data_IF_965677331593
#
_entry.id   IF_965677331593
#
_cell.length_a   1.000
_cell.length_b   1.000
_cell.length_c   1.000
_cell.angle_alpha   90.00
_cell.angle_beta   90.00
_cell.angle_gamma   90.00
#
_symmetry.space_group_name_H-M   'P 1'
#
loop_
_entity.id
_entity.type
_entity.pdbx_description
1 polymer ?
#
# COMPACT_ATOMS: atom_id res chain seq x y z
N UNK A 1 24.11 18.71 -48.51
CA UNK A 1 23.24 17.77 -47.88
C UNK A 1 24.13 17.72 -46.55
N UNK A 2 23.25 18.25 -45.63
CA UNK A 2 24.12 17.89 -44.08
C UNK A 2 22.77 17.76 -43.38
N UNK A 3 23.45 16.36 -42.96
CA UNK A 3 22.20 15.04 -41.94
C UNK A 3 22.30 16.07 -41.07
N UNK A 4 21.53 16.15 -40.22
CA UNK A 4 21.14 16.65 -38.86
C UNK A 4 20.82 15.26 -37.94
N UNK A 5 21.83 15.18 -37.39
CA UNK A 5 21.40 13.62 -36.14
C UNK A 5 21.01 14.41 -35.12
N UNK A 6 19.74 13.62 -34.69
CA UNK A 6 19.20 13.98 -33.31
C UNK A 6 19.60 12.93 -32.25
N UNK A 7 20.37 13.30 -31.58
CA UNK A 7 20.79 12.85 -30.21
C UNK A 7 19.82 13.28 -28.99
N UNK A 8 18.75 12.06 -29.02
CA UNK A 8 18.06 11.93 -27.73
C UNK A 8 18.71 11.29 -26.41
N UNK A 9 18.44 12.73 -25.96
CA UNK A 9 19.06 12.19 -24.35
C UNK A 9 17.79 11.59 -24.05
N UNK A 10 17.99 10.03 -23.20
CA UNK A 10 17.52 9.30 -22.43
C UNK A 10 18.00 9.88 -20.77
N UNK A 11 17.18 10.98 -20.29
CA UNK A 11 16.81 11.19 -18.86
C UNK A 11 16.84 9.72 -18.27
N UNK A 12 18.03 9.57 -17.55
CA UNK A 12 17.62 8.48 -16.30
C UNK A 12 17.43 9.07 -15.50
N UNK A 13 15.94 9.19 -14.88
CA UNK A 13 15.33 9.27 -13.62
C UNK A 13 16.07 8.64 -12.35
N UNK A 14 16.93 9.44 -11.82
CA UNK A 14 18.32 8.55 -10.89
C UNK A 14 16.92 8.02 -9.58
N UNK A 15 16.61 7.28 -9.17
CA UNK A 15 15.70 7.18 -7.72
C UNK A 15 16.93 7.27 -6.96
N UNK A 16 16.38 8.66 -5.75
CA UNK A 16 17.49 8.99 -4.72
C UNK A 16 17.05 7.67 -3.35
N UNK A 17 18.67 6.96 -3.13
CA UNK A 17 18.43 5.95 -1.88
C UNK A 17 18.32 7.35 -1.22
N UNK A 18 17.70 6.67 -0.45
CA UNK A 18 17.81 7.68 0.94
C UNK A 18 18.65 7.29 2.28
N UNK A 19 19.14 7.66 3.14
CA UNK A 19 20.07 7.27 4.42
C UNK A 19 19.26 5.69 4.49
N UNK A 20 19.67 4.99 4.87
CA UNK A 20 19.66 3.30 5.55
C UNK A 20 18.82 2.76 4.58
N UNK A 21 18.91 2.85 3.19
CA UNK A 21 18.64 1.54 2.43
C UNK A 21 16.61 2.17 1.90
N UNK A 22 16.39 3.34 2.58
CA UNK A 22 14.74 3.50 2.07
C UNK A 22 14.83 4.37 0.42
N UNK A 23 13.47 4.29 0.10
CA UNK A 23 13.31 4.86 -1.53
C UNK A 23 11.91 4.88 -1.70
N UNK A 24 11.72 6.55 -1.83
CA UNK A 24 10.71 6.72 -1.60
C UNK A 24 9.73 6.19 -2.79
N UNK A 25 8.44 6.48 -2.84
CA UNK A 25 7.63 5.60 -3.71
C UNK A 25 6.40 6.77 -4.38
N UNK A 26 6.69 7.73 -3.98
CA UNK A 26 5.48 9.02 -4.10
C UNK A 26 6.63 10.26 -4.05
N UNK A 27 6.41 11.16 -4.92
CA UNK A 27 6.93 12.69 -4.96
C UNK A 27 5.87 13.49 -4.09
N UNK A 28 4.69 13.42 -3.89
CA UNK A 28 3.49 14.39 -3.11
C UNK A 28 3.33 15.23 -4.32
N UNK A 29 2.96 15.56 -5.49
CA UNK A 29 2.59 16.10 -6.22
C UNK A 29 1.93 15.62 -7.42
N UNK A 30 2.27 14.34 -7.77
CA UNK A 30 1.34 13.67 -8.82
C UNK A 30 1.22 12.25 -8.36
N UNK A 31 0.69 11.45 -9.58
CA UNK A 31 0.49 10.07 -9.61
C UNK A 31 1.66 9.59 -10.58
N UNK A 32 2.93 10.13 -10.38
CA UNK A 32 4.02 9.73 -11.08
C UNK A 32 4.51 8.08 -10.65
N UNK A 33 4.88 7.08 -11.23
CA UNK A 33 5.09 5.59 -11.04
C UNK A 33 3.87 4.95 -10.19
N UNK A 34 2.46 5.47 -10.45
CA UNK A 34 1.23 5.10 -9.88
C UNK A 34 0.56 4.98 -10.93
N UNK A 35 -0.08 3.62 -11.30
CA UNK A 35 -1.47 3.24 -12.11
C UNK A 35 -2.97 3.18 -11.46
N UNK A 36 -3.89 4.17 -11.67
CA UNK A 36 -5.11 3.81 -10.75
C UNK A 36 -6.00 2.81 -11.58
N UNK A 37 -6.10 1.83 -11.03
CA UNK A 37 -7.52 0.88 -11.53
C UNK A 37 -9.01 1.53 -10.84
N UNK A 38 -9.91 1.05 -11.54
CA UNK A 38 -11.40 1.64 -11.22
C UNK A 38 -11.23 3.37 -11.47
N UNK A 39 -12.40 4.17 -10.81
CA UNK A 39 -12.60 5.06 -11.41
C UNK A 39 -11.60 6.00 -10.76
N UNK A 40 -10.85 6.60 -11.80
CA UNK A 40 -9.44 7.49 -11.63
C UNK A 40 -9.76 8.85 -10.52
N UNK A 41 -11.11 9.60 -10.85
CA UNK A 41 -11.61 10.34 -9.73
C UNK A 41 -11.68 10.57 -8.61
N UNK A 42 -12.05 9.20 -7.88
CA UNK A 42 -11.30 8.21 -6.52
C UNK A 42 -10.12 8.91 -5.73
N UNK A 43 -9.01 9.10 -6.77
CA UNK A 43 -7.83 9.73 -5.67
C UNK A 43 -7.74 10.93 -6.35
N UNK A 44 -7.18 11.69 -5.40
CA UNK A 44 -6.67 13.10 -5.74
C UNK A 44 -4.95 13.26 -5.29
N UNK A 45 -4.66 14.23 -5.43
CA UNK A 45 -3.29 15.15 -4.60
C UNK A 45 -3.58 16.03 -3.60
N UNK A 46 -3.46 15.98 -2.52
CA UNK A 46 -4.16 16.86 -1.58
C UNK A 46 -2.71 17.17 -0.75
N UNK A 47 -2.10 18.52 -0.18
CA UNK A 47 -1.13 18.66 0.78
C UNK A 47 -0.04 17.70 1.01
N UNK A 48 0.32 17.12 -0.22
CA UNK A 48 2.02 16.31 -0.97
C UNK A 48 1.30 14.71 -0.06
N UNK A 49 -0.62 14.26 0.16
CA UNK A 49 -0.89 12.89 0.59
C UNK A 49 -1.77 12.63 -0.69
N UNK A 50 -1.61 11.31 -1.00
CA UNK A 50 -2.46 10.91 -2.13
C UNK A 50 -4.05 10.35 -1.18
N UNK A 51 -5.31 11.58 -2.03
CA UNK A 51 -6.63 11.06 -1.01
C UNK A 51 -7.16 10.00 -1.69
N UNK A 52 -8.11 9.26 -1.61
CA UNK A 52 -8.37 8.38 -1.37
C UNK A 52 -10.00 8.83 -1.45
N UNK A 53 -11.20 9.48 -2.34
CA UNK A 53 -12.38 9.37 -1.59
C UNK A 53 -13.21 9.50 -3.03
N UNK A 54 -14.04 8.26 -3.35
CA UNK A 54 -15.05 7.82 -4.31
C UNK A 54 -15.55 6.27 -4.18
N UNK A 55 -15.87 6.07 -5.65
CA UNK A 55 -16.17 4.65 -5.67
C UNK A 55 -14.45 3.82 -5.64
N UNK A 56 -15.05 2.03 -5.25
CA UNK A 56 -14.12 1.41 -5.17
C UNK A 56 -13.17 1.28 -6.34
N UNK A 57 -11.77 1.98 -6.12
CA UNK A 57 -10.75 2.25 -6.20
C UNK A 57 -9.29 1.62 -6.36
N UNK A 58 -8.27 1.15 -7.08
CA UNK A 58 -7.04 0.67 -6.27
C UNK A 58 -5.48 1.56 -7.15
N UNK A 59 -4.91 2.55 -6.25
CA UNK A 59 -3.78 2.84 -7.04
C UNK A 59 -2.91 2.08 -6.68
N UNK A 60 -2.28 1.60 -7.71
CA UNK A 60 -0.81 0.41 -7.93
C UNK A 60 0.16 1.26 -8.00
N UNK A 61 1.36 0.90 -7.21
CA UNK A 61 2.93 1.14 -7.63
C UNK A 61 3.34 0.51 -9.27
N UNK A 62 3.19 1.96 -9.99
CA UNK A 62 3.75 1.10 -11.39
C UNK A 62 5.22 1.81 -11.92
N UNK A 63 6.00 1.71 -11.36
CA UNK A 63 7.11 2.94 -10.87
C UNK A 63 8.20 1.72 -10.59
N UNK A 64 9.71 2.38 -11.46
CA UNK A 64 10.87 1.67 -11.76
C UNK A 64 11.49 1.24 -10.35
N UNK A 65 11.17 1.38 -9.33
CA UNK A 65 11.74 0.66 -8.04
C UNK A 65 11.32 -0.62 -7.82
N UNK A 66 12.76 -1.80 -8.68
CA UNK A 66 12.60 -3.44 -8.30
C UNK A 66 11.49 -3.65 -9.73
N UNK A 67 11.39 -2.96 -10.65
CA UNK A 67 10.19 -2.83 -11.54
C UNK A 67 9.01 -3.37 -10.80
N UNK A 68 8.77 -2.41 -9.61
CA UNK A 68 7.64 -2.78 -8.92
C UNK A 68 7.14 -4.28 -8.82
N UNK A 69 8.34 -5.02 -8.51
CA UNK A 69 7.85 -6.33 -7.95
C UNK A 69 9.11 -6.91 -7.06
N UNK A 70 8.15 -6.58 -5.48
CA UNK A 70 8.63 -6.62 -4.61
C UNK A 70 8.60 -8.63 -3.83
N UNK A 71 9.24 -8.82 -3.31
CA UNK A 71 8.71 -10.22 -2.69
C UNK A 71 9.32 -10.05 -1.23
N UNK A 72 10.56 -9.53 -0.96
CA UNK A 72 11.00 -9.11 0.69
C UNK A 72 11.05 -7.55 0.76
N UNK A 73 10.76 -7.43 1.52
CA UNK A 73 10.56 -5.73 1.88
C UNK A 73 10.22 -5.24 3.02
N UNK A 74 10.53 -4.07 3.38
CA UNK A 74 9.75 -2.89 4.59
C UNK A 74 8.87 -2.20 3.52
N UNK A 75 7.62 -1.64 4.48
CA UNK A 75 6.95 -0.69 3.55
C UNK A 75 6.55 0.06 4.41
N UNK A 76 7.00 1.27 4.73
CA UNK A 76 6.01 2.05 5.00
C UNK A 76 5.57 3.16 5.24
N UNK A 77 4.14 3.67 4.98
CA UNK A 77 3.09 4.47 4.40
C UNK A 77 2.46 5.00 5.63
N UNK A 78 2.86 6.66 5.92
CA UNK A 78 1.54 7.28 7.05
C UNK A 78 0.54 7.13 6.07
N UNK A 79 -0.42 7.02 6.87
CA UNK A 79 -1.98 7.10 6.85
C UNK A 79 -2.62 8.16 7.70
N UNK A 80 -4.15 8.55 7.00
CA UNK A 80 -4.38 9.20 8.12
C UNK A 80 -6.08 9.06 7.49
N UNK A 81 -6.73 8.73 8.63
CA UNK A 81 -8.24 8.27 8.27
C UNK A 81 -9.29 9.62 8.76
N UNK A 82 -10.36 10.16 7.63
CA UNK A 82 -11.59 10.76 8.31
C UNK A 82 -12.56 9.57 9.08
N UNK A 83 -13.60 10.06 9.92
CA UNK A 83 -14.33 9.03 11.02
C UNK A 83 -14.76 8.17 9.72
N UNK A 84 -15.16 7.00 10.04
CA UNK A 84 -15.92 6.41 9.66
C UNK A 84 -15.10 5.64 8.18
N UNK A 85 -14.02 6.06 7.70
CA UNK A 85 -13.41 5.60 6.54
C UNK A 85 -12.74 4.13 6.57
N UNK A 86 -13.12 3.81 5.69
CA UNK A 86 -12.24 2.10 5.05
C UNK A 86 -11.56 2.39 3.96
N UNK A 87 -10.04 1.95 4.07
CA UNK A 87 -8.79 1.81 2.66
C UNK A 87 -8.37 0.29 3.33
N UNK A 88 -6.93 0.31 2.68
CA UNK A 88 -6.23 -0.65 2.24
C UNK A 88 -4.91 -0.07 2.17
N UNK A 89 -3.96 -0.74 2.78
CA UNK A 89 -2.33 -0.98 1.47
C UNK A 89 -2.72 -2.75 1.34
N UNK A 90 -2.50 -2.91 0.09
CA UNK A 90 -1.81 -3.68 -0.45
C UNK A 90 -0.49 -4.33 -0.84
N UNK A 91 -0.40 -5.56 -0.44
CA UNK A 91 1.23 -5.85 -1.10
C UNK A 91 1.04 -7.32 -1.78
N UNK A 92 2.23 -7.79 -2.41
CA UNK A 92 2.50 -8.56 -3.54
C UNK A 92 1.06 -9.22 -4.63
N UNK A 93 0.36 -7.75 -5.05
CA UNK A 93 -0.63 -7.70 -5.86
C UNK A 93 -0.46 -7.33 -6.67
N UNK A 94 -0.94 -7.49 -8.25
CA UNK A 94 -0.75 -6.98 -9.57
C UNK A 94 -1.81 -6.21 -10.19
N UNK A 95 -1.54 -5.28 -10.92
CA UNK A 95 -2.38 -4.38 -11.71
C UNK A 95 -3.86 -4.69 -12.08
N UNK A 96 -4.86 -4.51 -11.79
CA UNK A 96 -5.88 -5.24 -12.22
C UNK A 96 -7.37 -3.78 -11.97
N UNK A 97 -7.41 -3.53 -13.68
CA UNK A 97 -8.46 -2.94 -13.68
C UNK A 97 -10.07 -2.58 -12.92
N UNK A 98 -10.30 -3.31 -12.97
CA UNK A 98 -12.08 -3.00 -11.57
C UNK A 98 -11.88 -4.36 -10.55
N UNK A 99 -12.48 -3.41 -9.23
CA UNK A 99 -12.69 -4.14 -8.29
C UNK A 99 -11.61 -4.38 -7.11
N UNK A 100 -11.45 -5.63 -6.43
CA UNK A 100 -10.66 -5.66 -5.72
C UNK A 100 -9.69 -6.34 -5.67
N UNK A 101 -8.23 -6.18 -5.05
CA UNK A 101 -7.05 -6.97 -5.80
C UNK A 101 -7.97 -8.50 -5.67
N UNK A 102 -7.48 -9.40 -6.32
CA UNK A 102 -7.67 -10.96 -6.61
C UNK A 102 -5.88 -11.73 -5.69
N UNK A 103 -5.37 -10.88 -6.12
CA UNK A 103 -3.43 -11.01 -5.82
C UNK A 103 -3.13 -10.48 -4.33
N UNK A 104 -2.29 -11.39 -3.31
CA UNK A 104 -1.67 -10.71 -2.31
C UNK A 104 -2.46 -10.55 -1.15
N UNK A 105 -2.18 -9.72 -0.28
CA UNK A 105 -2.65 -9.56 1.24
C UNK A 105 -3.26 -7.67 1.34
N UNK A 106 -3.75 -7.41 1.79
CA UNK A 106 -4.22 -6.72 2.25
C UNK A 106 -4.05 -6.09 3.76
N UNK A 107 -3.49 -5.00 4.00
CA UNK A 107 -3.28 -4.49 5.67
C UNK A 107 -4.36 -3.20 5.93
N UNK A 108 -5.33 -3.85 6.82
CA UNK A 108 -6.54 -2.87 6.63
C UNK A 108 -5.98 -1.55 7.36
N UNK A 109 -6.94 -0.48 6.57
CA UNK A 109 -6.75 0.85 7.33
C UNK A 109 -8.38 1.49 7.66
N UNK A 110 -8.79 0.95 9.13
CA UNK A 110 -10.18 1.02 9.56
C UNK A 110 -9.67 1.37 10.87
N UNK A 111 -9.90 2.24 11.44
CA UNK A 111 -9.94 3.05 12.73
C UNK A 111 -11.20 3.15 13.36
N UNK A 112 -12.70 3.73 12.62
CA UNK A 112 -14.07 4.00 13.03
C UNK A 112 -15.02 3.46 12.07
N UNK A 113 -14.66 2.96 10.77
CA UNK A 113 -15.64 2.26 10.01
C UNK A 113 -16.45 0.65 10.80
N UNK A 114 -17.73 0.77 10.45
CA UNK A 114 -18.16 -0.39 11.09
C UNK A 114 -18.13 -1.87 10.53
N UNK A 115 -16.48 -2.00 9.70
CA UNK A 115 -16.30 -3.23 10.06
C UNK A 115 -15.51 -3.80 11.08
N UNK A 116 -15.46 -4.47 11.67
CA UNK A 116 -15.25 -5.06 12.97
C UNK A 116 -13.48 -4.91 12.92
N UNK A 117 -12.86 -5.57 11.50
CA UNK A 117 -11.90 -5.69 11.27
C UNK A 117 -10.82 -4.12 11.08
N UNK A 118 -9.99 -3.85 11.89
CA UNK A 118 -9.09 -2.95 12.23
C UNK A 118 -8.09 -2.66 11.54
N UNK A 119 -7.67 -1.45 11.61
CA UNK A 119 -6.51 -1.07 11.24
C UNK A 119 -5.30 -1.83 11.39
N UNK A 120 -4.17 -1.98 10.96
CA UNK A 120 -3.23 -3.71 11.20
C UNK A 120 -3.46 -4.24 10.80
N UNK A 121 -4.88 -4.91 10.82
CA UNK A 121 -5.00 -6.72 10.79
C UNK A 121 -4.33 -6.94 9.07
N UNK A 122 -3.96 -7.93 9.25
CA UNK A 122 -3.75 -8.68 8.17
C UNK A 122 -4.99 -9.38 7.68
N UNK A 123 -5.93 -8.67 6.54
CA UNK A 123 -7.46 -9.14 6.58
C UNK A 123 -7.91 -10.37 6.25
N UNK A 124 -8.99 -10.88 6.67
CA UNK A 124 -8.69 -11.89 6.74
C UNK A 124 -8.01 -13.26 6.76
N UNK A 125 -6.61 -13.29 7.65
CA UNK A 125 -5.77 -13.61 7.14
C UNK A 125 -5.32 -13.44 9.07
N UNK A 126 -4.92 -12.66 9.81
CA UNK A 126 -4.98 -12.48 11.12
C UNK A 126 -5.30 -10.69 11.42
N UNK A 127 -6.89 -10.80 11.53
CA UNK A 127 -7.38 -9.97 12.11
C UNK A 127 -7.17 -9.62 13.33
N UNK A 128 -7.44 -8.44 13.75
CA UNK A 128 -7.41 -7.44 15.12
C UNK A 128 -8.31 -6.60 15.06
N UNK A 129 -8.72 -6.47 16.68
CA UNK A 129 -10.35 -5.71 16.77
C UNK A 129 -9.98 -4.05 17.06
N UNK A 130 -11.08 -3.17 17.46
CA UNK A 130 -10.83 -2.12 18.25
C UNK A 130 -10.18 -2.07 19.68
N UNK A 131 -9.89 -2.84 20.28
CA UNK A 131 -9.52 -3.24 21.21
C UNK A 131 -7.71 -2.89 21.40
N UNK A 132 -7.48 -3.82 20.11
CA UNK A 132 -5.98 -3.72 20.07
C UNK A 132 -5.47 -2.64 19.31
N UNK A 133 -6.12 -1.72 18.65
CA UNK A 133 -5.35 -0.37 18.39
C UNK A 133 -5.76 0.95 19.17
N UNK A 134 -6.48 0.49 20.13
CA UNK A 134 -7.06 1.53 20.83
C UNK A 134 -5.59 2.16 21.78
N UNK A 135 -5.93 3.64 21.14
CA UNK A 135 -4.61 4.52 21.78
C UNK A 135 -3.49 4.38 21.20
N UNK A 136 -3.35 3.41 20.00
CA UNK A 136 -2.68 3.29 18.64
C UNK A 136 -2.81 4.38 17.54
N UNK A 137 -4.01 4.59 17.19
CA UNK A 137 -4.28 5.10 16.27
C UNK A 137 -5.51 6.12 16.17
N UNK A 138 -5.82 6.91 15.25
CA UNK A 138 -7.03 8.02 16.00
C UNK A 138 -7.40 8.60 14.53
N UNK A 139 -9.05 8.86 14.32
CA UNK A 139 -9.46 9.85 13.00
C UNK A 139 -8.70 11.03 12.92
N UNK A 140 -8.60 11.55 11.73
CA UNK A 140 -7.71 12.93 11.97
C UNK A 140 -6.29 13.41 12.51
N UNK A 141 -5.47 12.18 12.60
CA UNK A 141 -4.56 12.09 13.22
C UNK A 141 -3.95 11.12 12.13
N UNK A 142 -2.39 11.49 11.71
CA UNK A 142 -1.44 10.63 10.79
C UNK A 142 -1.04 9.70 12.10
N UNK A 143 -0.92 8.17 11.44
CA UNK A 143 -0.25 7.27 12.15
C UNK A 143 0.66 6.45 10.83
N UNK A 144 2.09 6.02 11.51
CA UNK A 144 2.66 5.26 10.17
C UNK A 144 2.07 3.51 10.34
N UNK A 145 1.82 3.29 8.78
CA UNK A 145 1.61 1.71 8.86
C UNK A 145 2.88 0.69 8.34
N UNK A 146 3.54 0.07 9.07
CA UNK A 146 5.03 -0.65 8.96
C UNK A 146 4.14 -1.89 8.55
N UNK A 147 4.98 -2.12 7.22
CA UNK A 147 4.70 -3.71 6.96
C UNK A 147 5.90 -4.12 6.41
N UNK A 148 6.33 -5.24 7.07
CA UNK A 148 7.78 -5.94 6.94
C UNK A 148 7.07 -7.32 6.65
N UNK A 149 7.76 -7.54 5.33
CA UNK A 149 7.35 -8.98 4.65
C UNK A 149 9.10 -9.99 4.33
N UNK A 150 9.44 -10.74 5.08
CA UNK A 150 10.50 -11.48 4.98
C UNK A 150 10.08 -13.38 4.98
N UNK A 151 10.48 -14.06 3.72
CA UNK A 151 10.64 -15.03 3.86
C UNK A 151 9.13 -15.79 3.63
N UNK A 152 8.45 -15.97 4.58
CA UNK A 152 7.06 -16.09 5.17
C UNK A 152 6.76 -15.93 5.72
N UNK A 153 7.25 -14.66 6.33
CA UNK A 153 6.54 -14.46 7.59
C UNK A 153 5.78 -12.98 7.24
N UNK A 154 4.93 -12.01 7.68
CA UNK A 154 4.51 -11.11 7.52
C UNK A 154 4.22 -10.11 8.59
N UNK A 155 5.31 -9.37 9.54
CA UNK A 155 4.76 -7.93 10.55
C UNK A 155 4.48 -7.15 10.28
N UNK A 156 3.56 -6.47 10.86
CA UNK A 156 2.99 -5.15 10.58
C UNK A 156 2.61 -4.52 11.98
N UNK A 157 3.17 -3.15 12.03
CA UNK A 157 3.32 -2.06 13.10
C UNK A 157 2.60 -1.07 12.96
N UNK A 158 2.00 -0.71 13.70
CA UNK A 158 1.06 0.68 13.87
C UNK A 158 2.13 2.01 15.08
N UNK A 159 2.64 2.84 14.32
CA UNK A 159 3.26 3.67 15.12
C UNK A 159 4.52 3.37 15.83
N UNK A 160 5.02 2.47 14.96
CA UNK A 160 6.42 1.24 15.58
C UNK A 160 6.02 0.39 16.51
N UNK A 161 4.77 0.23 16.98
CA UNK A 161 4.45 -1.27 18.06
C UNK A 161 3.38 -2.15 17.02
N UNK A 162 4.57 -3.38 17.05
CA UNK A 162 3.92 -4.76 16.50
C UNK A 162 2.70 -4.72 17.35
N UNK A 163 1.58 -5.25 16.11
CA UNK A 163 0.04 -5.25 15.60
C UNK A 163 -0.14 -6.61 15.38
N UNK A 164 0.74 -7.47 14.45
CA UNK A 164 0.35 -8.74 13.90
C UNK A 164 1.56 -9.15 13.21
N UNK A 165 1.90 -10.40 13.67
CA UNK A 165 2.98 -11.05 13.22
C UNK A 165 2.16 -12.47 12.52
N UNK A 166 2.64 -12.70 11.37
CA UNK A 166 2.10 -14.14 11.08
C UNK A 166 2.67 -14.74 9.79
N UNK A 167 3.27 -16.04 10.50
CA UNK A 167 4.09 -17.00 9.60
C UNK A 167 3.06 -17.35 8.66
N UNK A 168 3.22 -17.59 7.35
CA UNK A 168 2.60 -18.20 6.69
C UNK A 168 2.46 -20.19 6.56
N UNK A 169 1.34 -20.65 7.07
CA UNK A 169 1.90 -21.97 7.35
C UNK A 169 2.49 -22.74 5.94
N UNK A 170 2.53 -24.00 6.06
CA UNK A 170 3.50 -24.93 4.85
C UNK A 170 2.17 -25.70 3.66
N UNK A 171 0.78 -25.85 4.57
CA UNK A 171 -0.23 -25.73 4.24
C UNK A 171 -1.07 -25.06 3.91
N UNK A 172 -0.97 -23.56 3.82
CA UNK A 172 -1.51 -22.54 3.20
C UNK A 172 -2.19 -22.74 1.98
N UNK A 173 -3.73 -22.07 1.83
CA UNK A 173 -4.63 -22.67 0.64
C UNK A 173 -5.18 -21.21 0.12
N UNK A 174 -4.04 -20.08 1.05
CA UNK A 174 -4.39 -18.67 0.10
C UNK A 174 -5.62 -18.19 0.90
N UNK A 175 -6.13 -18.83 1.84
CA UNK A 175 -7.03 -18.02 2.77
C UNK A 175 -8.63 -18.44 2.52
N UNK A 176 -9.41 -17.91 2.94
CA UNK A 176 -10.84 -17.67 2.87
C UNK A 176 -10.91 -17.68 0.87
N UNK A 177 -11.99 -18.54 0.58
CA UNK A 177 -12.26 -18.73 -0.83
C UNK A 177 -11.68 -18.40 -2.01
N UNK A 178 -10.46 -18.97 -1.53
CA UNK A 178 -9.06 -18.96 -2.98
C UNK A 178 -8.67 -17.62 -2.95
N UNK A 179 -8.89 -16.63 -2.11
CA UNK A 179 -8.35 -15.50 -2.18
C UNK A 179 -7.54 -15.20 -2.63
N UNK A 180 -6.45 -15.57 -3.06
CA UNK A 180 -4.91 -15.57 -3.59
C UNK A 180 -3.86 -15.15 -2.35
N UNK A 181 -4.21 -15.44 -0.76
CA UNK A 181 -3.56 -14.34 -0.22
C UNK A 181 -2.15 -15.08 -0.05
N UNK A 182 -1.36 -15.18 -0.73
CA UNK A 182 -0.16 -16.32 -0.15
C UNK A 182 0.79 -15.26 -0.77
N UNK A 183 1.91 -15.65 0.34
CA UNK A 183 3.21 -14.65 -0.02
C UNK A 183 3.93 -15.25 -1.03
N UNK A 184 4.28 -14.39 -2.18
CA UNK A 184 4.52 -14.41 -3.33
C UNK A 184 5.89 -13.71 -3.61
N UNK A 185 5.24 -12.81 -4.60
CA UNK A 185 5.83 -11.21 -5.20
C UNK A 185 4.87 -10.44 -5.86
N UNK A 186 5.00 -9.32 -5.89
CA UNK A 186 4.17 -8.23 -6.82
C UNK A 186 4.43 -6.96 -6.02
N UNK A 187 3.79 -5.74 -6.90
CA UNK A 187 3.57 -4.78 -6.62
C UNK A 187 2.80 -4.19 -5.09
N UNK A 188 2.76 -2.81 -4.78
CA UNK A 188 1.96 -2.42 -3.63
C UNK A 188 0.41 -1.73 -4.63
N UNK A 189 -0.56 -1.68 -3.68
CA UNK A 189 -1.45 -1.11 -4.03
C UNK A 189 -2.04 -0.43 -2.63
N UNK A 190 -3.04 0.75 -3.05
CA UNK A 190 -3.62 1.79 -2.07
C UNK A 190 -5.08 1.95 -2.49
N UNK A 191 -6.11 1.65 -1.54
CA UNK A 191 -7.63 1.48 -1.78
C UNK A 191 -8.29 2.78 -1.59
N UNK A 192 -8.97 3.11 -2.32
CA UNK A 192 -10.20 3.83 -2.28
C UNK A 192 -11.30 2.90 -2.12
N UNK A 193 -11.70 2.53 -0.73
CA UNK A 193 -13.31 1.75 -0.23
C UNK A 193 -14.59 2.09 -1.45
N UNK A 194 -14.87 3.07 -0.86
CA UNK A 194 -16.11 3.93 -0.88
C UNK A 194 -16.46 5.34 -1.07
N UNK A 195 -17.57 6.02 -1.52
CA UNK A 195 -17.59 7.76 -1.53
C UNK A 195 -18.10 8.25 -0.13
N UNK A 196 -18.07 6.92 1.22
CA UNK A 196 -17.90 7.97 2.28
C UNK A 196 -16.78 7.79 3.19
N UNK A 197 -15.87 6.96 2.74
CA UNK A 197 -14.38 7.18 3.00
C UNK A 197 -13.45 8.22 2.43
N UNK A 198 -12.90 8.79 3.34
CA UNK A 198 -11.98 9.47 2.83
C UNK A 198 -10.37 8.95 3.68
N UNK A 199 -9.38 8.68 3.06
CA UNK A 199 -8.52 8.00 3.29
C UNK A 199 -7.11 8.79 2.96
N UNK A 200 -6.13 9.51 3.96
CA UNK A 200 -4.92 9.71 3.09
C UNK A 200 -3.93 9.14 3.21
N UNK A 201 -2.99 9.27 2.70
CA UNK A 201 -1.63 8.18 2.17
C UNK A 201 -0.59 9.08 1.51
N UNK A 202 0.85 9.05 2.90
CA UNK A 202 1.99 9.91 2.22
C UNK A 202 3.41 9.32 2.65
N UNK A 203 4.47 9.92 2.04
CA UNK A 203 5.15 9.12 2.63
C UNK A 203 5.97 7.86 2.47
N UNK A 204 5.20 7.50 0.86
CA UNK A 204 5.39 6.16 0.48
C UNK A 204 6.38 5.57 0.54
N UNK A 205 7.25 4.74 1.08
CA UNK A 205 8.53 4.11 1.16
C UNK A 205 9.01 2.93 1.45
N UNK A 206 9.87 2.43 0.40
CA UNK A 206 9.99 0.72 0.44
C UNK A 206 11.70 0.89 0.35
N UNK A 207 11.60 -0.40 1.25
CA UNK A 207 13.34 -0.94 1.60
C UNK A 207 13.37 -2.61 1.15
N UNK A 208 14.06 -3.01 -0.02
CA UNK A 208 14.02 -4.12 -0.36
C UNK A 208 14.99 -4.71 0.25
N UNK A 209 14.46 -6.06 0.79
CA UNK A 209 15.06 -6.97 1.77
C UNK A 209 15.66 -7.76 0.36
N UNK A 210 16.59 -9.04 1.21
CA UNK A 210 17.08 -9.77 0.65
C UNK A 210 16.40 -10.82 0.53
#
# INVERSE_FOLDING_TARGET
MTRLTWIFAIAAASVALGQDGWISLSNGKDFTGWKIGGNQETFTIREGAMVANGTVAHAYYDGPVKNHDFKNFELMVDVKTEPNSNGGVYFHSEFQEKGFPKKGFEVQVNNTHGDPIKSGSLYHVKDIGADDIKGLVKDGEWFTEHIIVQDNTVTIKLNGKEVVKWTQPADWNGGREGAGRVISHGTFALQGHDPKSTVFYKNIRVKPLP
#
